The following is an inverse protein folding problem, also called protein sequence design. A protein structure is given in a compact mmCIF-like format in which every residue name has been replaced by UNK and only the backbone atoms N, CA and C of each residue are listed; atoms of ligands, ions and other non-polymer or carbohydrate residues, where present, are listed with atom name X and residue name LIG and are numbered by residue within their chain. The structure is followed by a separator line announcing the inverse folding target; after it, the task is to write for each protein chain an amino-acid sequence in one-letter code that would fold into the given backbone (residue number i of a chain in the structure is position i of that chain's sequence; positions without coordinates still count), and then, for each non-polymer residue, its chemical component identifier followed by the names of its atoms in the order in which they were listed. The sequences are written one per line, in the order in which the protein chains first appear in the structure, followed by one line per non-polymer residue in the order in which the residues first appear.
data_IF_281250289806
#
_entry.id   IF_281250289806
#
_cell.length_a   1.000
_cell.length_b   1.000
_cell.length_c   1.000
_cell.angle_alpha   90.00
_cell.angle_beta   90.00
_cell.angle_gamma   90.00
#
_symmetry.space_group_name_H-M   'P 1'
#
loop_
_entity.id
_entity.type
_entity.pdbx_description
1 polymer ?
#
# COMPACT_ATOMS: atom_id res chain seq x y z
N UNK A 1 -18.85 -20.18 -2.79
CA UNK A 1 -19.83 -20.28 -2.50
C UNK A 1 -20.36 -18.61 -3.17
N UNK A 2 -21.27 -18.66 -4.46
CA UNK A 2 -21.23 -17.48 -5.16
C UNK A 2 -22.04 -16.83 -4.76
N UNK A 3 -23.17 -17.71 -4.13
CA UNK A 3 -24.41 -16.67 -3.51
C UNK A 3 -24.47 -17.21 -1.98
N UNK A 4 -23.91 -17.28 -1.28
CA UNK A 4 -24.16 -17.79 0.11
C UNK A 4 -24.43 -19.65 0.11
N UNK A 5 -24.69 -19.86 -1.07
CA UNK A 5 -24.92 -21.71 -0.82
C UNK A 5 -23.66 -22.68 -1.28
N UNK A 6 -23.24 -23.19 -0.42
CA UNK A 6 -22.14 -24.24 -0.04
C UNK A 6 -22.15 -24.69 -1.78
N UNK A 7 -21.32 -24.68 -2.64
CA UNK A 7 -20.93 -25.48 -3.75
C UNK A 7 -20.73 -26.50 -3.48
N UNK A 8 -20.85 -27.73 -3.66
CA UNK A 8 -20.27 -28.80 -3.16
C UNK A 8 -19.05 -28.88 -4.15
N UNK A 9 -17.77 -29.79 -3.70
CA UNK A 9 -16.40 -29.92 -4.47
C UNK A 9 -16.61 -30.96 -5.94
N UNK A 10 -18.14 -31.27 -5.78
CA UNK A 10 -18.27 -31.80 -6.81
C UNK A 10 -19.32 -30.71 -7.86
N UNK A 11 -19.40 -30.14 -7.52
CA UNK A 11 -20.20 -29.09 -7.94
C UNK A 11 -19.26 -28.41 -9.19
N UNK A 12 -18.18 -28.04 -8.92
CA UNK A 12 -17.43 -28.01 -9.92
C UNK A 12 -17.00 -28.66 -10.86
N UNK A 13 -17.27 -28.29 -12.15
CA UNK A 13 -16.36 -29.67 -13.08
C UNK A 13 -14.97 -28.85 -13.36
N UNK A 14 -13.67 -29.66 -13.86
CA UNK A 14 -12.66 -29.61 -14.17
C UNK A 14 -12.85 -28.53 -15.34
N UNK A 15 -13.36 -27.96 -16.50
CA UNK A 15 -13.71 -26.89 -17.02
C UNK A 15 -14.07 -25.76 -16.41
N UNK A 16 -14.85 -25.94 -15.39
CA UNK A 16 -15.34 -24.47 -14.73
C UNK A 16 -13.99 -24.21 -13.89
N UNK A 17 -13.57 -24.90 -13.49
CA UNK A 17 -12.40 -24.76 -12.55
C UNK A 17 -11.21 -24.33 -13.35
N UNK A 18 -11.49 -24.58 -14.58
CA UNK A 18 -10.10 -23.87 -15.69
C UNK A 18 -10.84 -22.65 -16.10
N UNK A 19 -11.83 -22.53 -16.26
CA UNK A 19 -12.16 -21.03 -16.76
C UNK A 19 -12.02 -20.09 -15.31
N UNK A 20 -12.59 -20.26 -14.40
CA UNK A 20 -11.71 -19.45 -12.88
C UNK A 20 -11.10 -19.13 -13.35
N UNK A 21 -10.11 -19.98 -13.39
CA UNK A 21 -8.31 -19.80 -13.05
C UNK A 21 -8.34 -19.24 -14.29
N UNK A 22 -8.81 -18.62 -15.45
CA UNK A 22 -9.00 -18.10 -16.52
C UNK A 22 -9.45 -16.24 -16.32
N UNK A 23 -10.14 -16.23 -15.15
CA UNK A 23 -10.81 -15.29 -14.54
C UNK A 23 -11.96 -15.32 -15.55
N UNK A 24 -12.52 -16.55 -15.87
CA UNK A 24 -14.37 -17.10 -16.25
C UNK A 24 -14.79 -18.23 -15.42
N UNK A 25 -15.67 -18.59 -14.95
CA UNK A 25 -16.32 -19.52 -14.19
C UNK A 25 -17.50 -19.75 -14.66
N UNK A 26 -18.19 -20.53 -14.54
CA UNK A 26 -19.59 -20.75 -15.00
C UNK A 26 -20.18 -20.92 -13.85
N UNK A 27 -21.77 -20.71 -13.87
CA UNK A 27 -22.79 -20.10 -12.68
C UNK A 27 -23.95 -20.79 -13.27
N UNK A 28 -24.04 -21.64 -12.86
CA UNK A 28 -25.81 -22.14 -13.14
C UNK A 28 -26.01 -22.29 -14.77
N UNK A 29 -24.93 -22.75 -15.37
CA UNK A 29 -25.03 -22.95 -16.97
C UNK A 29 -24.36 -21.73 -17.70
N UNK A 30 -24.26 -20.57 -17.38
CA UNK A 30 -23.44 -19.37 -17.77
C UNK A 30 -22.40 -18.97 -17.19
N UNK A 31 -21.61 -18.42 -18.54
CA UNK A 31 -19.79 -18.28 -18.32
C UNK A 31 -20.48 -16.52 -17.29
N UNK A 32 -19.54 -16.38 -16.16
CA UNK A 32 -19.17 -15.21 -15.87
C UNK A 32 -17.99 -14.49 -15.56
N UNK A 33 -17.41 -13.53 -16.53
CA UNK A 33 -16.41 -12.59 -16.56
C UNK A 33 -16.22 -12.23 -15.17
N UNK A 34 -14.49 -12.59 -15.09
CA UNK A 34 -14.08 -12.25 -13.77
C UNK A 34 -13.79 -10.67 -14.32
N UNK A 35 -14.27 -9.55 -13.16
CA UNK A 35 -14.25 -8.51 -13.86
C UNK A 35 -13.19 -7.56 -12.50
N UNK A 36 -11.61 -6.79 -13.05
CA UNK A 36 -10.78 -6.35 -12.50
C UNK A 36 -11.49 -5.45 -11.41
N UNK A 37 -12.44 -4.77 -11.01
CA UNK A 37 -13.53 -4.14 -9.94
C UNK A 37 -13.73 -5.09 -8.87
N UNK A 38 -13.83 -6.14 -8.99
CA UNK A 38 -14.22 -7.33 -8.16
C UNK A 38 -13.24 -7.60 -7.50
N UNK A 39 -12.14 -7.76 -8.02
CA UNK A 39 -10.62 -7.90 -7.01
C UNK A 39 -10.38 -6.31 -6.07
N UNK A 40 -10.32 -5.21 -6.51
CA UNK A 40 -10.55 -4.29 -6.34
C UNK A 40 -11.93 -4.47 -5.13
N UNK A 41 -13.01 -4.51 -5.00
CA UNK A 41 -14.17 -4.72 -3.67
C UNK A 41 -13.73 -5.88 -2.94
N UNK A 42 -12.80 -7.15 -3.71
CA UNK A 42 -12.55 -8.22 -1.99
C UNK A 42 -11.58 -7.75 -1.69
N UNK A 43 -10.38 -6.58 -2.00
CA UNK A 43 -9.46 -6.26 -1.62
C UNK A 43 -9.87 -5.17 -0.48
N UNK A 44 -11.02 -3.90 -0.98
CA UNK A 44 -11.76 -3.27 0.08
C UNK A 44 -12.43 -3.94 1.63
N UNK A 45 -12.79 -5.35 0.89
CA UNK A 45 -13.78 -5.52 1.87
C UNK A 45 -12.46 -6.36 3.00
N UNK A 46 -11.95 -7.06 2.55
CA UNK A 46 -11.12 -7.40 3.33
C UNK A 46 -10.16 -6.50 4.40
N UNK A 47 -9.97 -5.10 3.67
CA UNK A 47 -9.18 -3.95 4.54
C UNK A 47 -10.53 -3.56 5.27
N UNK A 48 -11.56 -3.55 5.40
CA UNK A 48 -13.18 -3.43 6.20
C UNK A 48 -13.18 -4.37 7.19
N UNK A 49 -12.78 -5.74 7.06
CA UNK A 49 -12.83 -6.81 8.13
C UNK A 49 -11.71 -7.26 9.01
N UNK A 50 -10.32 -6.56 8.24
CA UNK A 50 -9.13 -7.26 9.06
C UNK A 50 -9.25 -6.59 10.89
N UNK A 51 -8.95 -7.60 11.38
CA UNK A 51 -8.94 -7.26 12.82
C UNK A 51 -7.40 -6.99 13.11
N UNK A 52 -6.61 -7.52 12.29
CA UNK A 52 -5.13 -7.28 12.61
C UNK A 52 -4.43 -5.78 11.99
N UNK A 53 -4.72 -4.99 11.74
CA UNK A 53 -4.40 -3.77 10.88
C UNK A 53 -3.32 -3.16 10.11
N UNK A 54 -3.19 -4.92 9.55
CA UNK A 54 -2.15 -4.94 8.48
C UNK A 54 -2.70 -6.01 7.22
N UNK A 55 -3.29 -5.67 6.41
CA UNK A 55 -4.59 -6.10 5.75
C UNK A 55 -3.43 -6.56 4.14
N UNK A 56 -2.70 -7.72 4.28
CA UNK A 56 -2.13 -7.99 2.66
C UNK A 56 -3.13 -8.90 1.89
N UNK A 57 -2.99 -8.65 0.29
CA UNK A 57 -3.50 -9.66 -0.64
C UNK A 57 -2.07 -10.17 -1.21
N UNK A 58 -1.95 -11.66 -1.55
CA UNK A 58 -1.18 -12.00 -2.14
C UNK A 58 -1.93 -12.63 -3.88
N UNK A 59 -1.70 -12.36 -4.73
CA UNK A 59 -2.14 -12.26 -6.13
C UNK A 59 -1.22 -13.99 -6.52
N UNK A 60 -2.81 -14.97 -6.84
CA UNK A 60 -1.71 -15.97 -7.41
C UNK A 60 -2.22 -15.98 -8.88
N UNK A 61 -1.96 -15.94 -9.91
CA UNK A 61 -0.49 -15.92 -9.99
C UNK A 61 -0.37 -14.08 -10.36
N UNK A 62 0.71 -13.70 -11.09
CA UNK A 62 1.24 -12.48 -11.38
C UNK A 62 0.85 -12.23 -12.96
N UNK A 63 0.60 -13.40 -13.63
CA UNK A 63 0.36 -13.18 -14.75
C UNK A 63 -1.23 -12.89 -15.30
N UNK A 64 -2.19 -13.37 -14.29
CA UNK A 64 -3.66 -12.46 -13.70
C UNK A 64 -3.49 -11.13 -14.10
N UNK A 65 -2.53 -10.98 -13.10
CA UNK A 65 -2.76 -9.11 -12.71
C UNK A 65 -2.10 -8.53 -14.07
N UNK A 66 -1.40 -9.07 -14.81
CA UNK A 66 -0.89 -8.03 -15.58
C UNK A 66 -1.39 -8.29 -17.27
N UNK A 67 -2.08 -9.79 -17.29
CA UNK A 67 -2.45 -9.53 -18.67
C UNK A 67 -4.08 -9.41 -18.75
N UNK A 68 -4.80 -9.79 -17.32
CA UNK A 68 -6.28 -9.14 -17.63
C UNK A 68 -6.03 -7.57 -17.73
N UNK A 69 -7.01 -7.09 -18.43
CA UNK A 69 -7.13 -5.79 -19.29
C UNK A 69 -7.78 -4.73 -18.30
N UNK A 70 -7.22 -4.00 -18.03
CA UNK A 70 -7.30 -2.47 -16.81
C UNK A 70 -6.90 -3.09 -15.48
N UNK A 71 -6.29 -4.25 -15.32
CA UNK A 71 -6.33 -4.78 -13.97
C UNK A 71 -5.30 -3.98 -13.07
N UNK A 72 -4.45 -3.82 -13.89
CA UNK A 72 -2.82 -2.88 -13.36
C UNK A 72 -3.69 -1.53 -13.56
N UNK A 73 -4.13 -0.74 -14.12
CA UNK A 73 -5.01 0.58 -13.78
C UNK A 73 -6.14 0.75 -12.94
N UNK A 74 -7.18 -0.04 -12.96
CA UNK A 74 -7.54 -0.17 -11.52
C UNK A 74 -6.53 -0.09 -10.47
N UNK A 75 -6.34 -1.05 -10.11
CA UNK A 75 -5.02 -1.39 -8.94
C UNK A 75 -4.63 0.03 -8.26
N UNK A 76 -3.92 0.02 -9.37
CA UNK A 76 -2.78 1.52 -9.33
C UNK A 76 -4.32 3.26 -8.83
N UNK A 77 -5.00 3.07 -9.49
CA UNK A 77 -5.71 4.04 -9.63
C UNK A 77 -6.92 4.09 -8.15
N UNK A 78 -6.80 3.36 -7.63
CA UNK A 78 -8.10 3.13 -6.25
C UNK A 78 -6.60 2.23 -5.19
N UNK A 79 -6.83 0.99 -5.03
CA UNK A 79 -6.75 0.58 -3.54
C UNK A 79 -4.97 0.42 -3.16
N UNK A 80 -4.32 0.59 -4.42
CA UNK A 80 -3.23 0.74 -4.39
C UNK A 80 -2.47 2.00 -5.12
N UNK A 81 -3.25 3.47 -4.85
CA UNK A 81 -2.69 4.54 -5.32
C UNK A 81 -2.13 4.86 -4.70
N UNK A 82 -1.73 4.80 -3.47
CA UNK A 82 -0.87 5.61 -2.41
C UNK A 82 0.34 4.53 -2.26
N UNK A 83 1.56 5.16 -1.61
CA UNK A 83 2.75 3.97 -1.23
C UNK A 83 2.58 3.82 0.19
N UNK A 84 2.62 3.09 0.51
CA UNK A 84 2.93 1.78 1.93
C UNK A 84 4.03 1.64 2.49
N UNK A 85 3.98 2.20 4.37
CA UNK A 85 5.35 1.35 4.59
C UNK A 85 4.68 -0.42 4.58
N UNK A 86 5.88 -1.00 4.99
CA UNK A 86 5.42 -2.19 5.48
C UNK A 86 4.89 -2.19 6.82
N UNK A 87 4.25 -3.29 7.18
CA UNK A 87 3.57 -3.73 8.33
C UNK A 87 4.49 -3.32 9.69
N UNK A 88 4.67 -2.93 10.21
CA UNK A 88 5.22 -2.93 11.70
C UNK A 88 5.33 -4.35 12.62
N UNK A 89 6.56 -5.02 12.74
CA UNK A 89 6.79 -5.93 13.73
C UNK A 89 6.98 -5.34 14.99
N UNK A 90 5.72 -5.20 15.54
CA UNK A 90 5.92 -4.13 16.69
C UNK A 90 6.55 -4.81 17.50
N UNK A 91 6.71 -5.93 17.94
CA UNK A 91 6.91 -6.93 19.27
C UNK A 91 9.07 -6.99 18.83
N UNK A 92 9.12 -6.63 17.60
CA UNK A 92 10.94 -6.38 17.48
C UNK A 92 11.03 -4.98 17.12
N UNK A 93 10.64 -3.95 17.94
CA UNK A 93 11.01 -2.58 17.59
C UNK A 93 12.54 -2.72 18.26
N UNK A 94 13.05 -1.64 18.14
CA UNK A 94 14.51 -1.35 18.58
C UNK A 94 14.14 -0.31 19.56
N UNK A 95 15.17 -0.13 20.56
CA UNK A 95 15.43 0.89 21.21
C UNK A 95 15.28 2.83 20.43
N UNK A 96 14.13 3.44 21.10
CA UNK A 96 14.33 4.45 20.52
C UNK A 96 15.51 5.45 20.34
N UNK A 97 15.16 5.36 18.51
CA UNK A 97 16.64 6.53 18.06
C UNK A 97 16.19 7.45 17.54
N UNK A 98 15.45 7.89 18.64
CA UNK A 98 15.21 9.60 18.78
C UNK A 98 14.54 10.39 17.83
N UNK A 99 14.49 11.82 17.75
CA UNK A 99 14.44 12.45 16.43
C UNK A 99 14.98 12.73 15.57
N UNK A 100 14.25 13.10 14.54
CA UNK A 100 15.07 13.82 13.30
C UNK A 100 15.41 15.52 13.38
N UNK A 101 16.24 15.73 13.09
CA UNK A 101 16.92 17.57 13.44
C UNK A 101 17.38 17.67 12.23
N UNK A 102 16.99 19.26 12.25
CA UNK A 102 17.94 20.18 11.15
C UNK A 102 16.80 19.52 9.90
N UNK A 103 16.05 19.34 9.66
CA UNK A 103 15.36 19.18 8.25
C UNK A 103 15.49 20.70 7.35
N UNK A 104 16.18 20.88 6.07
CA UNK A 104 16.38 21.84 5.53
C UNK A 104 15.85 21.13 4.07
N UNK A 105 15.53 22.49 3.29
CA UNK A 105 15.00 22.02 1.75
C UNK A 105 15.49 23.41 1.17
N UNK A 106 16.67 23.18 -0.13
CA UNK A 106 17.07 23.73 -0.93
C UNK A 106 17.32 23.27 -2.28
N UNK A 107 16.84 23.73 -3.61
CA UNK A 107 16.91 23.64 -4.41
C UNK A 107 16.70 21.80 -5.20
N UNK A 108 15.67 21.71 -4.31
CA UNK A 108 14.92 20.23 -4.40
C UNK A 108 15.12 19.15 -3.54
N UNK A 109 16.19 19.38 -2.66
CA UNK A 109 16.66 18.33 -1.90
C UNK A 109 16.33 18.91 -0.46
N UNK A 110 15.97 17.86 -0.19
CA UNK A 110 15.19 17.46 1.51
C UNK A 110 16.89 17.09 2.17
N UNK A 111 16.99 17.68 3.10
CA UNK A 111 18.00 16.88 3.94
C UNK A 111 17.97 17.39 5.21
N UNK A 112 18.40 16.02 6.19
CA UNK A 112 17.96 16.16 7.79
C UNK A 112 19.27 15.39 8.53
N UNK A 113 19.30 15.72 9.73
CA UNK A 113 20.07 14.76 10.86
C UNK A 113 19.43 14.23 11.50
N UNK A 114 19.66 12.67 11.23
CA UNK A 114 19.23 11.30 11.90
C UNK A 114 20.07 10.82 12.17
N UNK A 115 19.41 9.06 13.01
CA UNK A 115 20.70 7.93 13.59
C UNK A 115 20.98 7.11 12.21
N UNK A 116 22.15 6.70 12.41
CA UNK A 116 22.77 6.23 11.54
C UNK A 116 22.27 4.36 11.24
N UNK A 117 22.40 4.04 10.22
CA UNK A 117 21.58 2.77 9.11
C UNK A 117 20.45 2.75 9.90
N UNK A 118 19.52 3.99 9.78
CA UNK A 118 17.99 3.48 9.64
C UNK A 118 17.34 4.18 8.27
N UNK A 119 16.30 4.11 8.48
CA UNK A 119 15.48 4.24 6.58
C UNK A 119 14.62 5.62 7.23
N UNK A 120 14.11 6.57 6.76
CA UNK A 120 13.36 7.25 6.68
C UNK A 120 12.19 7.50 5.78
N UNK A 121 11.18 7.63 6.06
CA UNK A 121 10.22 7.94 5.44
C UNK A 121 9.49 9.68 5.24
N UNK A 122 9.30 9.59 4.20
CA UNK A 122 9.30 11.11 3.86
C UNK A 122 7.89 11.35 3.78
N UNK A 123 7.51 12.62 4.11
CA UNK A 123 6.08 13.05 3.87
C UNK A 123 6.15 14.85 3.11
N UNK A 124 5.39 14.64 2.31
CA UNK A 124 4.91 15.63 1.69
C UNK A 124 3.63 16.57 2.24
N UNK A 125 3.51 17.13 2.95
CA UNK A 125 2.14 17.72 3.28
C UNK A 125 1.32 19.16 2.98
N UNK A 126 0.31 19.24 2.61
CA UNK A 126 -0.17 20.11 1.80
C UNK A 126 -0.47 21.97 3.09
N UNK A 127 0.22 22.62 2.79
CA UNK A 127 0.21 23.33 3.81
C UNK A 127 -0.87 23.57 4.39
N UNK A 128 -2.15 23.71 4.24
CA UNK A 128 -3.42 23.61 4.68
C UNK A 128 -4.45 22.52 5.38
N UNK A 129 -3.12 21.17 5.32
CA UNK A 129 -3.90 20.24 6.09
C UNK A 129 -3.26 20.28 7.87
N UNK A 130 -3.63 19.56 8.72
CA UNK A 130 -3.62 19.47 9.79
C UNK A 130 -1.87 18.45 9.60
N UNK A 131 -1.16 19.40 10.45
CA UNK A 131 0.03 18.54 10.20
C UNK A 131 0.36 16.57 11.26
N UNK A 132 -0.09 17.08 12.28
CA UNK A 132 -0.45 15.81 13.41
C UNK A 132 -0.44 15.17 12.93
N UNK A 133 -1.61 14.92 12.06
CA UNK A 133 -2.26 13.46 11.68
C UNK A 133 -1.70 13.21 9.74
N UNK A 134 -1.08 14.38 9.73
CA UNK A 134 -0.69 13.87 7.94
C UNK A 134 0.39 13.06 7.66
N UNK A 135 1.14 13.36 8.78
CA UNK A 135 2.28 12.32 9.03
C UNK A 135 2.04 11.03 9.44
N UNK A 136 2.00 10.00 8.58
CA UNK A 136 1.78 8.93 8.72
C UNK A 136 0.58 8.36 8.25
N UNK A 137 -0.07 9.43 7.49
CA UNK A 137 -1.66 9.13 6.36
C UNK A 137 -0.51 8.98 5.32
N UNK A 138 -0.24 7.86 4.24
CA UNK A 138 -0.05 6.92 3.31
C UNK A 138 -0.31 7.92 1.85
N UNK A 139 -1.57 8.92 1.71
CA UNK A 139 -1.70 9.98 0.72
C UNK A 139 -0.37 11.30 0.80
N UNK A 140 0.48 11.28 1.76
CA UNK A 140 1.18 12.31 1.52
C UNK A 140 2.66 11.45 1.79
N UNK A 141 2.87 10.67 2.13
CA UNK A 141 4.46 9.71 1.93
C UNK A 141 4.65 9.57 0.55
N UNK A 142 5.81 10.00 0.36
CA UNK A 142 6.43 10.81 -0.77
C UNK A 142 7.25 8.97 -1.52
N UNK A 143 7.91 8.31 -0.06
CA UNK A 143 8.70 7.16 0.07
C UNK A 143 9.64 7.17 0.99
N UNK A 144 10.49 6.03 0.92
CA UNK A 144 11.69 5.81 2.07
C UNK A 144 13.38 6.44 1.29
N UNK A 145 13.86 6.51 2.70
CA UNK A 145 14.95 7.22 2.11
C UNK A 145 16.02 6.08 3.35
N UNK A 146 17.08 5.88 2.54
CA UNK A 146 18.12 4.82 3.48
C UNK A 146 19.89 6.26 3.71
N UNK A 147 19.43 7.27 3.49
CA UNK A 147 20.22 7.86 3.25
C UNK A 147 19.33 9.59 4.04
N UNK A 148 20.43 10.50 4.71
CA UNK A 148 19.36 11.73 5.16
C UNK A 148 19.48 12.89 4.43
N UNK A 149 18.85 12.74 3.50
CA UNK A 149 18.67 13.31 1.86
C UNK A 149 17.09 12.59 1.29
N UNK A 150 16.72 13.63 0.58
CA UNK A 150 15.30 13.19 -0.51
C UNK A 150 15.48 13.93 -2.02
N UNK A 151 15.48 13.46 -3.10
CA UNK A 151 15.19 14.50 -3.87
C UNK A 151 13.36 14.83 -4.22
N UNK A 152 13.03 15.55 -3.37
CA UNK A 152 11.49 16.44 -3.57
C UNK A 152 11.35 16.56 -5.25
N UNK A 153 10.18 15.94 -5.72
CA UNK A 153 9.10 15.57 -6.92
C UNK A 153 8.70 16.99 -7.12
N UNK A 154 9.38 17.91 -7.99
CA UNK A 154 8.78 19.03 -8.41
C UNK A 154 6.85 19.69 -8.03
N UNK A 155 6.43 18.68 -8.36
CA UNK A 155 5.13 18.89 -8.28
C UNK A 155 4.80 18.78 -6.54
N UNK A 156 5.41 18.58 -5.81
CA UNK A 156 5.63 18.76 -4.19
C UNK A 156 6.77 19.81 -3.91
N UNK A 157 7.07 20.82 -4.56
CA UNK A 157 7.81 21.46 -4.17
C UNK A 157 7.39 23.23 -4.22
N UNK A 158 6.12 23.52 -3.67
CA UNK A 158 5.53 24.77 -3.79
C UNK A 158 4.08 24.21 -3.06
N UNK A 159 3.49 25.17 -1.95
CA UNK A 159 2.10 24.97 -1.18
C UNK A 159 3.10 22.94 -0.44
N UNK A 160 3.69 23.03 0.11
CA UNK A 160 3.75 21.70 0.97
C UNK A 160 4.57 21.81 1.94
N UNK A 161 4.75 21.52 3.36
CA UNK A 161 5.54 21.37 4.12
C UNK A 161 6.23 19.90 4.04
N UNK A 162 7.17 19.31 4.83
CA UNK A 162 8.06 18.33 4.99
C UNK A 162 8.10 17.68 6.18
N UNK A 163 7.74 16.27 6.32
CA UNK A 163 8.07 15.66 7.94
C UNK A 163 8.85 14.44 7.37
N UNK A 164 9.51 14.56 8.46
CA UNK A 164 10.57 12.97 8.12
C UNK A 164 10.70 12.18 9.29
N UNK A 165 9.94 11.21 9.19
CA UNK A 165 9.91 10.11 10.06
C UNK A 165 11.16 8.77 10.14
N UNK A 166 11.76 8.63 11.31
CA UNK A 166 12.73 7.35 11.17
C UNK A 166 11.85 5.92 11.34
N UNK A 167 12.30 5.24 10.62
CA UNK A 167 11.78 3.33 10.69
C UNK A 167 13.06 3.06 10.56
N UNK A 168 12.52 1.79 11.36
CA UNK A 168 13.46 0.93 12.07
C UNK A 168 13.87 -0.31 10.76
N UNK A 169 14.60 -1.27 11.22
CA UNK A 169 14.55 -2.39 10.18
C UNK A 169 13.41 -3.42 10.07
N UNK A 170 12.51 -3.13 11.20
CA UNK A 170 11.47 -3.81 11.36
C UNK A 170 10.13 -3.23 10.95
N UNK A 171 10.47 -2.37 10.40
CA UNK A 171 8.61 -1.62 9.89
C UNK A 171 8.12 -0.71 10.99
N UNK A 172 8.98 -0.70 12.33
CA UNK A 172 8.25 0.41 13.05
C UNK A 172 8.73 1.92 12.53
N UNK A 173 7.68 3.05 12.57
CA UNK A 173 8.03 4.30 12.16
C UNK A 173 7.39 4.63 13.78
N UNK A 174 8.80 5.58 14.08
CA UNK A 174 8.67 6.90 15.35
C UNK A 174 8.37 8.20 14.79
N UNK A 175 7.73 9.08 16.04
CA UNK A 175 7.76 10.27 15.86
C UNK A 175 8.82 11.15 14.76
N UNK A 176 7.59 11.85 14.23
CA UNK A 176 8.53 12.84 13.21
C UNK A 176 8.73 13.94 13.95
#
# INVERSE_FOLDING_TARGET
DLNGEKVSSKALSPIERKTAEENEYIVDGATASFKGSELVNQIKVNRTYDETGAPGSVFYNMRKVTHTSGMLSLLRSDVYKYPALIPAISWKATSDPGLVSNIAFTNGQLSWTGAEGMRYAVYAVPENAAQTTACRDARYLLGLSYSTDYSIPTIYRTGYTYAVSIVDRYGNEYAP
#
